data_IF_925158308764
#
_entry.id   IF_925158308764
#
_cell.length_a   1.000
_cell.length_b   1.000
_cell.length_c   1.000
_cell.angle_alpha   90.00
_cell.angle_beta   90.00
_cell.angle_gamma   90.00
#
_symmetry.space_group_name_H-M   'P 1'
#
loop_
_entity.id
_entity.type
_entity.pdbx_description
1 polymer ?
#
# COMPACT_ATOMS: atom_id res chain seq x y z
N UNK A 1 -2.29 -14.73 15.24
CA UNK A 1 -2.37 -13.92 14.43
C UNK A 1 -2.42 -14.19 12.87
N UNK A 2 -2.24 -15.51 12.51
CA UNK A 2 -2.74 -15.96 11.39
C UNK A 2 -3.85 -16.42 10.65
N UNK A 3 -4.56 -16.98 11.40
CA UNK A 3 -6.04 -16.85 11.41
C UNK A 3 -6.83 -15.57 10.91
N UNK A 4 -6.45 -13.98 11.66
CA UNK A 4 -6.95 -13.19 11.53
C UNK A 4 -6.72 -12.38 9.57
N UNK A 5 -5.94 -12.89 9.15
CA UNK A 5 -5.16 -12.20 7.54
C UNK A 5 -6.00 -13.22 6.92
N UNK A 6 -6.13 -14.68 6.85
CA UNK A 6 -6.73 -15.22 6.11
C UNK A 6 -8.36 -14.93 6.22
N UNK A 7 -8.85 -14.53 7.36
CA UNK A 7 -10.33 -14.10 7.45
C UNK A 7 -10.75 -12.89 6.52
N UNK A 8 -9.30 -11.90 6.68
CA UNK A 8 -9.82 -10.39 5.81
C UNK A 8 -9.57 -10.84 5.06
N UNK A 9 -8.76 -11.58 4.13
CA UNK A 9 -9.29 -11.60 2.43
C UNK A 9 -10.21 -12.63 2.15
N UNK A 10 -10.52 -13.40 3.15
CA UNK A 10 -11.78 -14.32 2.61
C UNK A 10 -12.75 -13.07 2.72
N UNK A 11 -13.29 -12.12 3.75
CA UNK A 11 -14.12 -11.45 3.67
C UNK A 11 -13.98 -10.18 2.32
N UNK A 12 -12.96 -9.69 2.22
CA UNK A 12 -12.87 -9.34 0.72
C UNK A 12 -13.29 -9.77 -0.60
N UNK A 13 -12.94 -10.70 -0.17
CA UNK A 13 -13.94 -11.51 -1.53
C UNK A 13 -15.02 -11.60 -1.80
N UNK A 14 -15.91 -11.62 -0.71
CA UNK A 14 -17.27 -11.91 -0.47
C UNK A 14 -17.99 -10.30 -0.20
N UNK A 15 -17.02 -9.38 0.26
CA UNK A 15 -17.59 -8.09 -0.27
C UNK A 15 -17.57 -7.60 -1.79
N UNK A 16 -16.39 -8.25 -2.27
CA UNK A 16 -16.59 -7.96 -4.13
C UNK A 16 -17.88 -8.59 -4.67
N UNK A 17 -18.02 -9.79 -4.70
CA UNK A 17 -18.55 -10.88 -4.96
C UNK A 17 -20.13 -9.83 -4.88
N UNK A 18 -20.22 -9.57 -3.58
CA UNK A 18 -21.69 -8.96 -3.41
C UNK A 18 -21.74 -7.38 -3.53
N UNK A 19 -20.57 -6.82 -4.34
CA UNK A 19 -20.98 -5.19 -4.71
C UNK A 19 -22.22 -5.52 -5.76
N UNK A 20 -22.85 -4.67 -5.62
CA UNK A 20 -23.96 -4.15 -6.85
C UNK A 20 -23.48 -3.85 -7.92
N UNK A 21 -24.44 -3.79 -8.99
CA UNK A 21 -24.04 -3.02 -10.77
C UNK A 21 -22.37 -3.72 -10.94
N UNK A 22 -21.79 -2.51 -11.60
CA UNK A 22 -20.29 -3.20 -12.30
C UNK A 22 -19.29 -1.77 -11.57
N UNK A 23 -19.81 -1.91 -10.09
CA UNK A 23 -18.56 -0.74 -10.06
C UNK A 23 -17.30 -1.35 -9.42
N UNK A 24 -15.88 -0.58 -10.22
CA UNK A 24 -14.84 -0.75 -9.70
C UNK A 24 -14.30 -0.09 -8.13
N UNK A 25 -13.58 -1.11 -7.32
CA UNK A 25 -13.00 -0.65 -6.18
C UNK A 25 -11.48 -0.73 -6.37
N UNK A 26 -11.44 -0.33 -5.34
CA UNK A 26 -9.48 0.15 -5.14
C UNK A 26 -9.51 -0.56 -3.97
N UNK A 27 -8.59 -1.04 -3.05
CA UNK A 27 -8.42 -1.60 -1.63
C UNK A 27 -7.18 -1.66 -1.22
N UNK A 28 -7.24 -0.67 -0.07
CA UNK A 28 -6.36 0.08 0.69
C UNK A 28 -6.22 -1.38 2.14
N UNK A 29 -5.19 -2.12 2.00
CA UNK A 29 -4.37 -2.93 3.06
C UNK A 29 -3.42 -2.94 4.00
N UNK A 30 -2.77 -3.21 4.90
CA UNK A 30 -1.70 -3.59 5.55
C UNK A 30 -0.22 -4.43 4.69
N UNK A 31 1.13 -4.05 4.50
CA UNK A 31 1.67 -4.70 3.82
C UNK A 31 1.61 -6.18 4.24
N UNK A 32 1.39 -7.55 3.27
CA UNK A 32 0.74 -8.84 4.31
C UNK A 32 2.29 -9.60 4.26
N UNK A 33 2.05 -10.18 5.48
CA UNK A 33 3.37 -11.18 6.23
C UNK A 33 3.62 -11.88 4.83
N UNK A 34 3.04 -12.47 4.15
CA UNK A 34 3.42 -13.65 3.22
C UNK A 34 3.15 -12.47 1.85
N UNK A 35 4.24 -12.92 1.28
CA UNK A 35 4.10 -12.14 -0.08
C UNK A 35 3.24 -12.92 -1.16
N UNK A 36 3.15 -11.83 -1.59
CA UNK A 36 1.88 -12.19 -3.03
C UNK A 36 0.42 -12.86 -2.24
N UNK A 37 -0.19 -12.47 -1.49
CA UNK A 37 -1.08 -12.96 -0.39
C UNK A 37 -2.58 -12.32 -0.90
N UNK A 38 -1.92 -11.23 -1.56
CA UNK A 38 -3.46 -10.62 -2.64
C UNK A 38 -3.26 -10.39 -3.97
N UNK A 39 -2.36 -11.15 -4.72
CA UNK A 39 -2.46 -11.67 -5.98
C UNK A 39 -3.66 -11.42 -6.50
N UNK A 40 -4.39 -12.68 -5.97
CA UNK A 40 -5.27 -12.79 -6.56
C UNK A 40 -6.36 -11.92 -6.80
N UNK A 41 -6.60 -10.66 -5.98
CA UNK A 41 -7.11 -9.63 -5.52
C UNK A 41 -7.21 -8.64 -6.76
N UNK A 42 -5.48 -8.70 -6.78
CA UNK A 42 -4.96 -7.85 -8.01
C UNK A 42 -5.28 -8.19 -9.19
N UNK A 43 -6.02 -9.33 -9.97
CA UNK A 43 -6.79 -9.64 -11.13
C UNK A 43 -7.88 -10.32 -10.60
N UNK A 44 -8.76 -9.79 -9.81
CA UNK A 44 -10.22 -9.75 -9.89
C UNK A 44 -10.60 -8.85 -10.72
N UNK A 45 -11.60 -8.70 -11.38
CA UNK A 45 -12.04 -7.95 -12.15
C UNK A 45 -12.64 -6.40 -12.30
N UNK A 46 -13.70 -6.19 -10.65
CA UNK A 46 -13.98 -5.37 -10.20
C UNK A 46 -12.63 -4.73 -9.51
N UNK A 47 -11.21 -4.98 -9.20
CA UNK A 47 -10.43 -4.37 -8.69
C UNK A 47 -9.41 -3.46 -9.48
N UNK A 48 -9.39 -2.57 -9.06
CA UNK A 48 -8.44 -1.64 -10.34
C UNK A 48 -7.06 -1.27 -10.03
N UNK A 49 -7.21 -1.31 -8.48
CA UNK A 49 -5.73 -1.20 -7.87
C UNK A 49 -5.82 -1.63 -6.33
N UNK A 50 -4.98 -2.42 -5.81
CA UNK A 50 -4.52 -3.02 -4.90
C UNK A 50 -3.40 -1.71 -4.37
N UNK A 51 -3.55 -1.33 -3.04
CA UNK A 51 -2.50 -0.09 -2.54
C UNK A 51 -2.59 -0.64 -0.82
N UNK A 52 -1.52 -0.16 -0.32
CA UNK A 52 -0.73 -0.45 0.73
C UNK A 52 -0.60 0.94 1.64
N UNK A 53 -1.08 0.89 3.15
CA UNK A 53 -0.31 1.83 3.92
C UNK A 53 0.57 0.87 4.69
N UNK A 54 1.65 2.11 4.81
CA UNK A 54 2.87 1.45 5.57
C UNK A 54 2.70 0.99 6.93
N UNK A 55 1.61 1.18 7.57
CA UNK A 55 1.48 0.22 9.05
C UNK A 55 2.21 0.34 10.36
N UNK A 56 2.59 1.58 10.04
CA UNK A 56 3.83 1.66 11.53
C UNK A 56 5.26 1.82 11.07
N UNK A 57 5.56 0.96 9.54
CA UNK A 57 6.97 0.49 8.98
C UNK A 57 7.32 2.58 8.55
N UNK A 58 8.73 2.38 8.88
CA UNK A 58 9.55 3.98 8.05
C UNK A 58 9.34 3.18 6.73
N UNK A 59 9.17 4.53 6.35
CA UNK A 59 9.29 4.29 4.55
C UNK A 59 10.05 3.32 3.69
N UNK A 60 11.44 3.33 4.08
CA UNK A 60 12.11 2.44 3.49
C UNK A 60 12.15 0.87 3.97
N UNK A 61 11.52 0.58 5.44
CA UNK A 61 11.30 -0.71 5.53
C UNK A 61 9.94 -1.29 4.67
N UNK A 62 8.99 -0.13 4.73
CA UNK A 62 8.06 -0.66 3.91
C UNK A 62 8.37 -0.61 2.67
N UNK A 63 8.78 -0.02 1.62
CA UNK A 63 8.75 -0.06 0.82
C UNK A 63 9.77 -1.71 -0.06
N UNK A 64 10.65 -1.79 1.09
CA UNK A 64 11.44 -3.21 0.78
C UNK A 64 10.52 -4.27 1.17
N UNK A 65 9.53 -4.57 2.07
CA UNK A 65 8.60 -5.47 2.46
C UNK A 65 7.39 -5.17 0.80
N UNK A 66 7.41 -4.37 0.98
CA UNK A 66 6.11 -3.86 -0.59
C UNK A 66 7.22 -4.30 -2.33
N UNK A 67 8.00 -4.78 -2.12
CA UNK A 67 9.01 -5.09 -3.44
C UNK A 67 8.69 -6.45 -3.58
N UNK A 68 8.60 -7.12 -2.25
CA UNK A 68 7.96 -8.35 -2.46
C UNK A 68 6.84 -8.81 -2.77
N UNK A 69 5.97 -8.11 -3.39
CA UNK A 69 4.53 -8.16 -3.67
C UNK A 69 4.00 -7.30 -4.75
N UNK A 70 3.79 -8.49 -6.04
CA UNK A 70 3.51 -7.79 -7.07
C UNK A 70 2.23 -7.33 -7.48
N UNK A 71 2.12 -5.70 -8.18
CA UNK A 71 0.93 -5.14 -9.09
C UNK A 71 0.40 -4.98 -7.37
N UNK A 72 1.36 -4.11 -6.46
CA UNK A 72 0.43 -3.88 -5.06
C UNK A 72 1.81 -2.26 -5.40
N UNK A 73 0.59 -1.10 -5.08
CA UNK A 73 1.30 -0.01 -5.28
C UNK A 73 1.53 0.86 -3.75
N UNK A 74 1.79 1.51 -3.61
CA UNK A 74 1.73 2.53 -2.42
C UNK A 74 0.80 3.40 -2.14
N UNK A 75 0.46 3.91 -1.05
CA UNK A 75 -0.36 5.09 -0.62
C UNK A 75 -0.24 5.56 0.76
N UNK A 76 1.11 5.88 1.19
CA UNK A 76 1.31 6.41 2.29
C UNK A 76 0.68 8.21 2.34
N UNK A 77 0.51 8.30 3.82
CA UNK A 77 0.71 9.19 4.25
C UNK A 77 1.79 9.90 5.23
N UNK A 78 1.69 9.64 6.36
CA UNK A 78 2.29 9.58 7.80
C UNK A 78 3.64 9.13 7.15
N UNK A 79 4.33 8.73 6.59
CA UNK A 79 5.36 8.18 6.21
C UNK A 79 6.58 9.21 5.24
N UNK A 80 5.59 9.44 4.51
CA UNK A 80 6.40 10.64 3.34
C UNK A 80 6.11 12.13 4.26
N UNK A 81 5.17 12.05 5.18
CA UNK A 81 5.79 13.74 5.50
C UNK A 81 6.29 13.31 7.38
N UNK A 82 6.64 12.11 8.05
CA UNK A 82 7.31 12.32 8.91
C UNK A 82 8.29 13.00 9.45
N UNK A 83 9.15 13.50 8.11
CA UNK A 83 10.36 14.24 8.61
C UNK A 83 10.73 15.52 8.16
N UNK A 84 9.36 16.20 8.08
CA UNK A 84 9.18 17.63 7.53
C UNK A 84 9.04 17.92 8.94
N UNK A 85 9.37 19.35 9.05
CA UNK A 85 9.37 20.51 9.98
C UNK A 85 9.07 21.95 9.48
N UNK A 86 8.50 22.37 10.65
CA UNK A 86 7.79 24.17 10.22
C UNK A 86 9.06 24.76 10.12
N UNK A 87 10.19 24.44 10.76
CA UNK A 87 11.65 25.79 10.90
C UNK A 87 12.11 25.29 9.73
N UNK A 88 11.97 24.20 8.99
CA UNK A 88 13.25 24.17 7.74
C UNK A 88 12.57 24.95 6.78
N UNK A 89 14.07 25.45 6.05
CA UNK A 89 14.05 26.28 4.46
C UNK A 89 13.41 25.22 3.67
N UNK A 90 13.02 26.18 3.04
CA UNK A 90 11.88 25.75 1.26
C UNK A 90 12.67 24.54 0.57
N UNK A 91 14.27 25.05 0.51
CA UNK A 91 15.02 23.36 -0.17
C UNK A 91 15.19 22.24 0.79
N UNK A 92 14.85 22.60 2.03
CA UNK A 92 14.79 21.36 3.01
C UNK A 92 13.97 20.72 2.59
N UNK A 93 12.37 21.33 3.32
CA UNK A 93 11.29 20.81 2.92
C UNK A 93 11.27 20.10 1.63
N UNK A 94 11.91 20.28 0.34
CA UNK A 94 11.44 20.13 -1.11
C UNK A 94 12.25 18.46 -1.00
N UNK A 95 13.42 18.48 -0.19
CA UNK A 95 14.31 17.27 -0.39
C UNK A 95 13.89 16.40 0.55
N UNK A 96 12.95 16.49 1.50
CA UNK A 96 12.55 15.30 2.10
C UNK A 96 11.59 14.35 1.50
N UNK A 97 10.67 14.81 0.60
CA UNK A 97 9.82 13.98 -0.10
C UNK A 97 10.22 13.53 -1.56
N UNK A 98 11.13 14.10 -1.92
CA UNK A 98 11.71 13.72 -3.05
C UNK A 98 12.64 12.57 -2.96
N UNK A 99 13.76 12.82 -1.33
CA UNK A 99 14.37 10.87 -1.00
C UNK A 99 13.58 9.65 -1.19
N UNK A 100 12.01 9.78 -0.80
CA UNK A 100 11.38 8.99 -1.10
C UNK A 100 10.55 8.14 -2.08
N UNK A 101 10.57 9.83 -2.84
CA UNK A 101 9.26 9.14 -4.22
C UNK A 101 10.10 8.53 -5.23
N UNK A 102 11.44 8.74 -5.77
CA UNK A 102 12.41 7.38 -6.38
C UNK A 102 11.71 5.89 -5.78
N UNK A 103 11.90 5.84 -4.53
CA UNK A 103 12.09 4.83 -3.60
C UNK A 103 10.67 4.04 -3.67
N UNK A 104 9.73 5.11 -3.69
CA UNK A 104 8.06 4.40 -3.41
C UNK A 104 7.98 4.04 -4.81
N UNK A 105 8.59 4.91 -5.88
CA UNK A 105 7.90 4.19 -7.25
C UNK A 105 8.51 3.02 -7.84
N UNK A 106 10.19 2.67 -7.40
CA UNK A 106 10.80 1.69 -7.77
C UNK A 106 9.92 0.12 -6.99
N UNK A 107 9.26 0.74 -5.56
CA UNK A 107 8.78 -0.46 -4.87
C UNK A 107 7.44 -0.90 -5.31
N UNK A 108 6.36 0.65 -6.50
CA UNK A 108 5.31 0.04 -6.54
C UNK A 108 5.09 -0.55 -8.07
N UNK A 109 6.17 -1.22 -8.71
CA UNK A 109 6.25 -1.75 -10.09
C UNK A 109 5.63 -3.50 -10.02
#
# INVERSE_FOLDING_TARGET
MTLDIAYAHDELHRGLDALPGDYQVMIKVSIPEKADLYLDLIRYSRVQRVVVLSGGYPCDTACQRLAKNHGMIVSFSCALLQDLRYTMTDAEFDAVPTKFIEQIFRAST
#
